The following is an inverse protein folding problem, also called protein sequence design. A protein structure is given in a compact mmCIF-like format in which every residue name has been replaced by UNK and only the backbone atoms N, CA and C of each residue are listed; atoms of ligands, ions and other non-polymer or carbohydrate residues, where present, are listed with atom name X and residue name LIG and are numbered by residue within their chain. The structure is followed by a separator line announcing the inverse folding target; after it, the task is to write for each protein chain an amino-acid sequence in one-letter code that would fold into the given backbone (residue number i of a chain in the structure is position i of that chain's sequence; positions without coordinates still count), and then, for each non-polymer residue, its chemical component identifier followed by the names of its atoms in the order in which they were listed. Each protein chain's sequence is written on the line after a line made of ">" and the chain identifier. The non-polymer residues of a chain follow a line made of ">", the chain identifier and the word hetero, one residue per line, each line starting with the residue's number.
data_IF_947535617936
#
_entry.id   IF_947535617936
#
_cell.length_a   1.000
_cell.length_b   1.000
_cell.length_c   1.000
_cell.angle_alpha   90.00
_cell.angle_beta   90.00
_cell.angle_gamma   90.00
#
_symmetry.space_group_name_H-M   'P 1'
#
loop_
_entity.id
_entity.type
_entity.pdbx_description
1 polymer ?
#
# COMPACT_ATOMS: atom_id res chain seq x y z
N UNK A 1 -15.64 16.01 -1.58
CA UNK A 1 -15.62 14.70 -1.75
C UNK A 1 -15.38 14.05 -0.48
N UNK A 2 -15.94 13.52 0.71
CA UNK A 2 -15.18 13.07 2.23
C UNK A 2 -15.09 11.51 1.70
N UNK A 3 -13.48 11.53 1.92
CA UNK A 3 -12.89 9.94 1.43
C UNK A 3 -13.97 9.19 2.33
N UNK A 4 -13.69 8.03 1.71
CA UNK A 4 -14.98 7.23 2.47
C UNK A 4 -13.86 6.56 3.29
N UNK A 5 -12.51 6.46 3.91
CA UNK A 5 -11.78 6.14 4.42
C UNK A 5 -10.56 6.58 4.98
N UNK A 6 -10.06 6.86 5.85
CA UNK A 6 -9.15 7.59 7.02
C UNK A 6 -7.81 7.07 7.32
N UNK A 7 -6.77 7.32 7.26
CA UNK A 7 -5.56 7.04 8.08
C UNK A 7 -5.42 6.98 9.60
N UNK A 8 -6.41 8.07 10.24
CA UNK A 8 -6.69 8.30 11.61
C UNK A 8 -6.78 6.07 12.46
N UNK A 9 -5.77 6.16 13.22
CA UNK A 9 -6.05 4.83 13.63
C UNK A 9 -7.33 4.68 14.65
N UNK A 10 -8.00 3.59 14.74
CA UNK A 10 -9.25 3.53 15.19
C UNK A 10 -10.55 3.83 15.15
N UNK A 11 -10.19 4.96 14.25
CA UNK A 11 -11.83 5.97 13.71
C UNK A 11 -12.68 4.87 13.05
N UNK A 12 -13.70 4.91 13.27
CA UNK A 12 -14.81 4.17 12.02
C UNK A 12 -14.73 4.04 10.53
N UNK A 13 -13.71 4.48 10.23
CA UNK A 13 -13.50 4.70 8.74
C UNK A 13 -11.57 4.43 8.59
N UNK A 14 -10.91 3.94 9.69
CA UNK A 14 -9.74 4.16 9.96
C UNK A 14 -9.13 2.57 9.58
N UNK A 15 -7.59 2.51 9.48
CA UNK A 15 -7.36 1.27 8.56
C UNK A 15 -7.52 -0.18 9.37
N UNK A 16 -7.96 0.09 10.61
CA UNK A 16 -8.47 -1.72 10.96
C UNK A 16 -9.75 -1.87 10.65
N UNK A 17 -10.67 -0.98 9.84
CA UNK A 17 -11.95 -1.50 9.65
C UNK A 17 -12.24 -0.93 7.95
N UNK A 18 -10.79 -0.81 7.24
CA UNK A 18 -11.40 -0.66 5.78
C UNK A 18 -11.81 -1.71 5.13
N UNK A 19 -11.61 -2.43 5.35
CA UNK A 19 -12.02 -4.00 4.64
C UNK A 19 -14.14 -4.50 5.50
N UNK A 20 -14.34 -3.53 6.09
CA UNK A 20 -15.85 -3.73 6.28
C UNK A 20 -16.57 -2.29 5.74
N UNK A 21 -15.87 -1.52 5.12
CA UNK A 21 -16.68 -0.10 4.56
C UNK A 21 -17.61 -0.57 3.21
N UNK A 22 -16.87 -1.41 2.27
CA UNK A 22 -17.36 -1.81 1.33
C UNK A 22 -16.95 -2.95 0.60
N UNK A 23 -18.22 -3.82 0.17
CA UNK A 23 -17.19 -5.69 0.29
C UNK A 23 -16.65 -5.82 -0.66
N UNK A 24 -16.08 -4.60 -1.69
CA UNK A 24 -14.94 -4.68 -2.41
C UNK A 24 -13.62 -4.33 -1.86
N UNK A 25 -13.88 -3.99 -0.44
CA UNK A 25 -12.76 -4.36 0.17
C UNK A 25 -12.46 -4.96 1.15
N UNK A 26 -12.89 -5.96 1.00
CA UNK A 26 -12.99 -7.06 1.86
C UNK A 26 -11.74 -7.92 2.19
N UNK A 27 -10.76 -7.59 1.08
CA UNK A 27 -9.26 -8.04 1.27
C UNK A 27 -8.70 -7.01 2.00
N UNK A 28 -8.46 -6.06 2.71
CA UNK A 28 -8.27 -5.47 3.42
C UNK A 28 -8.06 -5.66 5.19
N UNK A 29 -9.26 -6.57 5.34
CA UNK A 29 -9.67 -7.17 6.83
C UNK A 29 -9.67 -8.53 6.60
N UNK A 30 -9.14 -9.77 4.95
CA UNK A 30 -9.19 -10.81 5.42
C UNK A 30 -7.93 -11.58 4.26
N UNK A 31 -7.57 -10.54 3.71
CA UNK A 31 -6.10 -10.67 2.87
C UNK A 31 -5.04 -11.59 3.81
N UNK A 32 -4.47 -12.37 3.36
CA UNK A 32 -3.37 -13.26 4.61
C UNK A 32 -1.90 -12.58 3.89
N UNK A 33 -1.94 -12.24 2.43
CA UNK A 33 -0.75 -11.49 2.10
C UNK A 33 -0.93 -9.85 1.62
N UNK A 34 -0.92 -9.32 2.80
CA UNK A 34 -1.17 -7.94 3.08
C UNK A 34 0.08 -6.58 3.41
N UNK A 35 0.09 -5.47 2.68
CA UNK A 35 1.23 -4.69 2.70
C UNK A 35 0.56 -3.73 3.59
N UNK A 36 1.69 -3.13 4.41
CA UNK A 36 3.13 -3.18 4.66
C UNK A 36 3.36 -4.45 5.82
N UNK A 37 4.42 -4.95 5.30
CA UNK A 37 5.20 -6.12 6.44
C UNK A 37 6.45 -5.49 6.92
N UNK A 38 6.94 -6.10 8.48
CA UNK A 38 8.35 -6.05 9.02
C UNK A 38 9.26 -6.82 7.97
N UNK A 39 10.01 -5.76 7.41
CA UNK A 39 11.17 -6.86 6.70
C UNK A 39 12.55 -6.72 7.98
N UNK A 40 12.01 -7.81 8.47
CA UNK A 40 12.99 -8.53 10.10
C UNK A 40 14.28 -9.03 9.33
N UNK A 41 15.35 -8.72 9.19
CA UNK A 41 16.69 -9.38 9.17
C UNK A 41 16.81 -11.19 8.99
N UNK A 42 16.45 -11.08 10.63
CA UNK A 42 16.55 -12.61 10.72
C UNK A 42 16.08 -13.76 10.05
N UNK A 43 14.84 -13.03 9.08
CA UNK A 43 13.76 -13.73 8.38
C UNK A 43 13.77 -13.73 7.34
N UNK A 44 14.94 -13.26 6.73
CA UNK A 44 15.65 -12.91 5.26
C UNK A 44 15.91 -13.98 4.38
N UNK A 45 15.98 -13.92 3.51
CA UNK A 45 16.36 -15.37 2.65
C UNK A 45 17.16 -14.58 1.84
N UNK A 46 18.86 -14.75 1.65
CA UNK A 46 19.67 -14.22 0.66
C UNK A 46 19.31 -14.95 -0.48
N UNK A 47 18.97 -14.66 -1.67
CA UNK A 47 18.90 -14.76 -2.86
C UNK A 47 20.01 -14.00 -4.23
N UNK A 48 21.37 -14.31 -3.77
CA UNK A 48 22.36 -13.77 -4.65
C UNK A 48 21.98 -14.08 -6.50
N UNK A 49 21.32 -15.08 -6.69
CA UNK A 49 19.93 -15.26 -7.94
C UNK A 49 19.60 -14.31 -8.68
N UNK A 50 19.13 -13.56 -7.96
CA UNK A 50 18.01 -12.56 -8.15
C UNK A 50 18.59 -11.24 -9.31
N UNK A 51 20.07 -11.26 -8.95
CA UNK A 51 20.84 -10.45 -9.40
C UNK A 51 20.25 -9.27 -9.14
N UNK A 52 20.86 -7.98 -9.97
CA UNK A 52 20.18 -6.68 -10.13
C UNK A 52 19.27 -6.30 -10.25
N UNK A 53 18.24 -5.34 -10.01
CA UNK A 53 17.03 -4.62 -10.07
C UNK A 53 17.45 -3.85 -11.61
N UNK A 54 17.32 -4.52 -12.99
CA UNK A 54 17.29 -4.06 -13.77
C UNK A 54 16.25 -2.51 -14.35
N UNK A 55 16.68 -1.56 -14.26
CA UNK A 55 15.69 -0.34 -14.45
C UNK A 55 16.06 0.49 -15.83
N UNK A 56 15.34 1.21 -16.90
CA UNK A 56 15.35 1.60 -17.93
C UNK A 56 14.30 2.42 -18.05
N UNK A 57 14.06 3.49 -17.17
CA UNK A 57 13.04 4.42 -16.91
C UNK A 57 13.79 5.76 -17.98
N UNK A 58 12.72 6.26 -18.90
CA UNK A 58 13.17 7.43 -19.62
C UNK A 58 12.27 8.52 -19.25
N UNK A 59 12.64 9.74 -19.60
CA UNK A 59 11.65 10.98 -19.54
C UNK A 59 10.55 10.77 -20.09
N UNK A 60 9.22 11.60 -19.14
CA UNK A 60 8.19 11.86 -20.07
C UNK A 60 7.54 12.85 -19.15
N UNK A 61 6.46 13.35 -20.00
CA UNK A 61 5.94 14.30 -19.48
C UNK A 61 4.69 13.54 -18.62
N UNK A 62 4.71 14.54 -17.03
CA UNK A 62 3.58 14.09 -16.05
C UNK A 62 2.66 15.49 -15.51
N UNK A 63 1.83 15.06 -14.81
CA UNK A 63 1.10 15.83 -13.84
C UNK A 63 0.80 15.42 -12.71
N UNK A 64 1.26 16.27 -11.57
CA UNK A 64 1.07 16.05 -10.28
C UNK A 64 -0.20 16.54 -9.78
N UNK A 65 -0.64 15.45 -9.04
CA UNK A 65 -2.04 15.26 -8.56
C UNK A 65 -2.16 15.42 -7.06
N UNK A 66 -2.87 15.97 -6.20
CA UNK A 66 -2.79 15.59 -4.59
C UNK A 66 -4.67 14.93 -4.87
N UNK A 67 -4.33 13.90 -4.37
CA UNK A 67 -5.86 12.76 -3.95
C UNK A 67 -6.35 13.02 -3.19
N UNK A 68 -5.91 13.76 -2.26
CA UNK A 68 -6.66 14.17 -0.45
C UNK A 68 -5.86 13.32 0.45
N UNK A 69 -5.44 11.72 -0.05
CA UNK A 69 -4.84 10.89 0.50
C UNK A 69 -3.70 10.69 -0.14
N UNK A 70 -3.22 11.34 -1.14
CA UNK A 70 -1.23 10.79 -1.28
C UNK A 70 -1.00 12.04 -2.47
N UNK A 71 -0.02 12.14 -2.99
CA UNK A 71 0.37 13.35 -3.95
C UNK A 71 1.19 12.01 -5.09
N UNK A 72 0.59 12.25 -6.26
CA UNK A 72 0.97 11.58 -7.11
C UNK A 72 1.63 12.55 -8.49
#
# INVERSE_FOLDING_TARGET
>A
NQEDFSYVAWSPNGPANWGKLRPEWAKCKNGTAQSPIDLAYEKMQYAPDLGDLKMSYTPASATLINRGHDIQ
#
